data_IF_151801625466
#
_entry.id   IF_151801625466
#
_cell.length_a   1.000
_cell.length_b   1.000
_cell.length_c   1.000
_cell.angle_alpha   90.00
_cell.angle_beta   90.00
_cell.angle_gamma   90.00
#
_symmetry.space_group_name_H-M   'P 1'
#
loop_
_entity.id
_entity.type
_entity.pdbx_description
1 polymer ?
#
# COMPACT_ATOMS: atom_id res chain seq x y z
N UNK A 1 -1.84 -42.23 1.74
CA UNK A 1 -0.81 -42.84 2.22
C UNK A 1 -0.85 -43.35 4.04
N UNK A 2 -1.27 -44.60 4.69
CA UNK A 2 -1.59 -44.17 6.05
C UNK A 2 -0.34 -44.08 6.28
N UNK A 3 0.04 -43.60 7.61
CA UNK A 3 1.13 -43.16 8.57
C UNK A 3 1.77 -44.95 9.17
N UNK A 4 2.56 -45.82 8.70
CA UNK A 4 2.63 -46.84 9.13
C UNK A 4 3.04 -46.80 10.99
N UNK A 5 2.24 -47.19 11.51
CA UNK A 5 2.14 -47.14 13.25
C UNK A 5 3.64 -47.58 13.67
N UNK A 6 4.12 -46.13 14.53
CA UNK A 6 6.17 -46.75 15.12
C UNK A 6 5.39 -47.32 15.97
N UNK A 7 5.77 -48.70 15.54
CA UNK A 7 5.78 -49.86 16.32
C UNK A 7 6.95 -49.94 17.01
N UNK A 8 7.26 -49.33 18.83
CA UNK A 8 8.27 -49.65 19.67
C UNK A 8 8.76 -51.14 19.07
N UNK A 9 10.33 -50.90 18.95
CA UNK A 9 11.25 -52.41 18.76
C UNK A 9 11.37 -53.09 19.85
N UNK A 10 10.47 -54.66 19.73
CA UNK A 10 10.89 -55.29 20.94
C UNK A 10 11.82 -54.96 22.32
N UNK A 11 13.06 -54.65 21.95
CA UNK A 11 13.94 -54.35 22.74
C UNK A 11 13.52 -53.90 23.70
N UNK A 12 12.76 -52.43 22.87
CA UNK A 12 12.54 -51.34 23.62
C UNK A 12 11.09 -51.08 24.52
N UNK A 13 10.05 -51.94 23.95
CA UNK A 13 9.35 -53.00 24.74
C UNK A 13 9.74 -53.22 26.16
N UNK A 14 10.36 -54.00 25.98
CA UNK A 14 11.19 -54.99 27.27
C UNK A 14 11.69 -54.35 28.23
N UNK A 15 12.77 -53.31 27.98
CA UNK A 15 12.95 -52.89 28.52
C UNK A 15 12.27 -51.56 29.25
N UNK A 16 11.35 -50.72 28.61
CA UNK A 16 9.82 -50.11 29.16
C UNK A 16 9.52 -50.79 30.32
N UNK A 17 8.85 -52.46 30.27
CA UNK A 17 8.39 -52.74 31.21
C UNK A 17 9.40 -52.88 32.38
N UNK A 18 10.60 -53.43 31.84
CA UNK A 18 11.13 -53.35 33.21
C UNK A 18 11.38 -52.19 34.15
N UNK A 19 11.66 -50.82 33.27
CA UNK A 19 11.42 -49.23 34.04
C UNK A 19 9.98 -49.30 34.70
N UNK A 20 8.98 -49.59 34.15
CA UNK A 20 7.25 -49.85 34.49
C UNK A 20 7.60 -50.83 35.77
N UNK A 21 8.05 -51.92 36.02
CA UNK A 21 8.40 -52.47 37.47
C UNK A 21 9.22 -51.89 38.61
N UNK A 22 10.43 -51.58 38.24
CA UNK A 22 11.29 -50.20 39.21
C UNK A 22 10.74 -49.11 39.64
N UNK A 23 9.87 -48.43 38.80
CA UNK A 23 9.45 -47.55 39.19
C UNK A 23 7.93 -47.60 40.39
N UNK A 24 7.48 -48.61 40.34
CA UNK A 24 6.50 -48.91 41.04
C UNK A 24 7.27 -49.05 42.65
N UNK A 25 8.96 -49.56 42.92
CA UNK A 25 9.33 -49.37 44.13
C UNK A 25 9.94 -48.37 44.24
N UNK A 26 10.34 -47.65 43.35
CA UNK A 26 11.29 -46.72 43.71
C UNK A 26 10.74 -45.16 42.81
N UNK A 27 10.99 -43.85 43.36
CA UNK A 27 10.84 -43.05 42.11
C UNK A 27 11.58 -42.56 41.24
N UNK A 28 11.76 -42.64 40.14
CA UNK A 28 12.84 -42.52 39.02
C UNK A 28 13.46 -41.35 39.30
N UNK A 29 14.38 -41.00 39.61
CA UNK A 29 14.89 -39.74 39.48
C UNK A 29 15.29 -38.98 37.98
N UNK A 30 15.04 -37.76 38.02
CA UNK A 30 14.64 -37.01 36.82
C UNK A 30 15.91 -37.27 35.73
N UNK A 31 17.00 -36.87 36.27
CA UNK A 31 18.21 -37.58 35.41
C UNK A 31 18.24 -39.05 35.02
N UNK A 32 17.64 -39.72 35.36
CA UNK A 32 17.62 -41.59 34.55
C UNK A 32 16.36 -41.12 33.70
N UNK A 33 15.01 -40.67 33.57
CA UNK A 33 14.62 -40.06 32.80
C UNK A 33 15.10 -39.57 31.72
N UNK A 34 16.09 -38.67 31.86
CA UNK A 34 16.75 -38.00 30.42
C UNK A 34 17.12 -38.93 29.36
N UNK A 35 18.03 -40.07 30.22
CA UNK A 35 18.80 -40.70 30.03
C UNK A 35 18.31 -42.18 29.15
N UNK A 36 17.15 -42.11 29.35
CA UNK A 36 16.12 -43.09 29.19
C UNK A 36 15.77 -42.53 27.86
N UNK A 37 14.90 -41.20 28.06
CA UNK A 37 14.37 -40.52 26.33
C UNK A 37 15.70 -40.62 25.76
N UNK A 38 16.73 -40.12 25.90
CA UNK A 38 17.64 -39.79 24.62
C UNK A 38 18.39 -41.48 23.95
N UNK A 39 18.32 -42.26 24.91
CA UNK A 39 18.61 -43.90 24.22
C UNK A 39 17.54 -44.36 23.89
N UNK A 40 15.96 -43.77 23.77
CA UNK A 40 14.84 -43.99 22.85
C UNK A 40 14.62 -43.28 21.95
N UNK A 41 15.27 -42.27 21.53
CA UNK A 41 15.61 -41.28 20.51
C UNK A 41 16.69 -41.87 19.60
N UNK A 42 17.70 -42.73 20.62
CA UNK A 42 18.93 -42.89 19.33
C UNK A 42 18.59 -44.09 19.10
N UNK A 43 17.46 -45.08 19.42
CA UNK A 43 17.11 -46.03 19.24
C UNK A 43 16.00 -46.17 17.85
N UNK A 44 15.43 -45.20 17.99
CA UNK A 44 14.34 -44.66 17.22
C UNK A 44 15.17 -44.29 16.17
N UNK A 45 15.95 -45.14 15.40
CA UNK A 45 16.72 -44.34 13.81
C UNK A 45 15.99 -44.98 13.25
N UNK A 46 14.95 -44.04 12.64
CA UNK A 46 14.84 -43.93 11.27
C UNK A 46 15.52 -43.07 10.84
N UNK A 47 16.21 -42.65 9.86
CA UNK A 47 17.05 -41.86 9.23
C UNK A 47 16.37 -40.95 9.16
N UNK A 48 16.87 -39.52 10.02
CA UNK A 48 16.76 -38.01 9.52
C UNK A 48 17.61 -38.18 8.74
N UNK A 49 17.74 -38.17 7.63
CA UNK A 49 19.05 -37.94 6.43
C UNK A 49 19.42 -36.59 6.85
N UNK A 50 20.86 -36.90 6.44
CA UNK A 50 21.68 -35.11 6.58
C UNK A 50 20.53 -34.41 5.38
N UNK A 51 19.69 -34.98 4.24
CA UNK A 51 19.02 -33.93 3.88
C UNK A 51 17.71 -33.32 4.14
N UNK A 52 17.73 -34.14 5.04
CA UNK A 52 16.15 -33.50 5.80
C UNK A 52 16.31 -32.38 6.80
N UNK A 53 17.63 -32.85 7.85
CA UNK A 53 18.09 -31.84 8.41
C UNK A 53 18.13 -30.39 7.40
N UNK A 54 19.22 -30.93 6.41
CA UNK A 54 19.09 -29.51 5.54
C UNK A 54 17.94 -28.80 4.68
N UNK A 55 17.12 -29.83 4.39
CA UNK A 55 15.43 -29.42 4.10
C UNK A 55 14.91 -28.75 5.10
N UNK A 56 14.68 -28.95 5.83
CA UNK A 56 14.42 -28.67 6.97
C UNK A 56 14.39 -27.15 6.99
N UNK A 57 16.24 -27.02 7.95
CA UNK A 57 16.92 -25.83 7.47
C UNK A 57 16.32 -24.26 6.54
N UNK A 58 16.71 -25.15 5.12
CA UNK A 58 15.78 -24.53 3.87
C UNK A 58 14.61 -23.96 4.37
N UNK A 59 13.51 -24.87 4.87
CA UNK A 59 12.59 -24.77 4.94
C UNK A 59 12.26 -23.57 6.11
N UNK A 60 12.67 -23.71 6.94
CA UNK A 60 12.74 -22.52 8.49
C UNK A 60 13.48 -21.19 7.52
N UNK A 61 14.38 -21.38 6.73
CA UNK A 61 15.28 -20.47 6.28
C UNK A 61 14.13 -19.23 5.22
N UNK A 62 13.31 -20.15 4.61
CA UNK A 62 12.06 -19.48 3.95
C UNK A 62 11.13 -19.12 5.02
N UNK A 63 10.60 -19.81 5.67
CA UNK A 63 10.01 -19.79 6.58
C UNK A 63 9.89 -17.87 6.77
N UNK A 64 11.54 -18.03 7.53
CA UNK A 64 11.43 -16.91 8.13
C UNK A 64 11.87 -15.37 6.92
N UNK A 65 12.23 -15.73 6.15
CA UNK A 65 12.08 -14.88 4.93
C UNK A 65 11.06 -14.38 4.85
N UNK A 66 9.78 -15.27 4.53
CA UNK A 66 8.55 -14.90 4.14
C UNK A 66 7.63 -14.23 5.84
N UNK A 67 8.43 -14.60 6.90
CA UNK A 67 8.11 -13.51 7.89
C UNK A 67 8.67 -12.34 7.83
N UNK A 68 9.86 -12.45 7.43
CA UNK A 68 10.47 -11.00 7.67
C UNK A 68 9.66 -9.79 6.23
N UNK A 69 9.66 -10.66 5.21
CA UNK A 69 8.76 -10.02 4.10
C UNK A 69 8.06 -9.05 4.41
N UNK A 70 7.02 -9.91 5.02
CA UNK A 70 5.67 -9.99 5.90
C UNK A 70 5.25 -8.77 6.61
N UNK A 71 6.34 -8.69 7.31
CA UNK A 71 6.74 -7.71 8.32
C UNK A 71 6.61 -6.24 7.61
N UNK A 72 8.21 -6.10 6.54
CA UNK A 72 8.26 -5.64 6.19
C UNK A 72 6.75 -4.76 5.16
N UNK A 73 6.05 -5.75 4.70
CA UNK A 73 5.38 -5.25 3.88
C UNK A 73 4.02 -4.45 4.64
N UNK A 74 3.72 -4.82 5.97
CA UNK A 74 3.04 -4.59 7.09
C UNK A 74 3.09 -3.23 7.66
N UNK A 75 5.17 -3.02 7.14
CA UNK A 75 5.46 -1.49 7.84
C UNK A 75 4.96 -0.54 6.73
N UNK A 76 5.09 -0.87 5.26
CA UNK A 76 4.09 -0.07 3.97
C UNK A 76 2.66 0.11 4.62
N UNK A 77 1.92 0.05 5.06
CA UNK A 77 0.36 -0.21 5.98
C UNK A 77 -0.25 0.01 4.68
N UNK A 78 -0.55 -0.97 4.16
CA UNK A 78 -1.02 -1.38 2.63
C UNK A 78 -2.46 -0.74 3.16
N UNK A 79 -3.08 -0.70 3.97
CA UNK A 79 -4.44 -0.17 4.16
C UNK A 79 -4.75 1.36 4.29
N UNK A 80 -3.92 1.87 4.60
CA UNK A 80 -3.56 3.76 4.51
C UNK A 80 -3.30 4.11 2.95
N UNK A 81 -2.53 3.14 2.07
CA UNK A 81 -2.35 3.78 0.90
C UNK A 81 -3.79 3.45 -0.26
N UNK A 82 -4.28 2.18 0.41
CA UNK A 82 -5.43 1.81 0.18
C UNK A 82 -6.69 2.90 -0.20
N UNK A 83 -6.70 3.34 1.48
CA UNK A 83 -7.97 3.80 1.86
C UNK A 83 -7.98 5.29 1.71
N UNK A 84 -6.88 5.75 1.74
CA UNK A 84 -6.51 7.57 1.56
C UNK A 84 -5.69 8.15 0.81
N UNK A 85 -4.25 7.63 0.90
CA UNK A 85 -3.29 8.26 0.01
C UNK A 85 -3.59 8.15 -1.67
N UNK A 86 -3.60 7.05 -2.04
CA UNK A 86 -4.24 6.96 -3.36
C UNK A 86 -5.66 6.95 -3.84
N UNK A 87 -6.94 7.14 -3.29
CA UNK A 87 -8.42 8.07 -3.48
C UNK A 87 -7.73 9.59 -3.69
N UNK A 88 -7.21 10.07 -2.42
CA UNK A 88 -6.86 11.34 -2.39
C UNK A 88 -5.92 12.08 -3.70
N UNK A 89 -4.85 11.24 -3.89
CA UNK A 89 -3.90 11.98 -4.95
C UNK A 89 -4.82 11.56 -6.09
N UNK A 90 -5.72 10.66 -6.43
CA UNK A 90 -6.32 10.70 -7.63
C UNK A 90 -7.21 11.88 -8.06
N UNK A 91 -8.37 11.95 -6.57
CA UNK A 91 -9.28 13.10 -6.98
C UNK A 91 -8.39 14.71 -7.17
N UNK A 92 -7.26 14.28 -6.54
CA UNK A 92 -6.46 15.57 -6.77
C UNK A 92 -5.86 15.56 -7.96
N UNK A 93 -5.30 14.95 -8.56
CA UNK A 93 -5.18 15.14 -9.93
C UNK A 93 -6.26 15.36 -10.84
N UNK A 94 -7.70 14.47 -10.93
CA UNK A 94 -8.92 15.14 -11.72
C UNK A 94 -9.32 16.22 -11.43
N UNK A 95 -8.98 16.89 -10.38
CA UNK A 95 -9.52 18.30 -9.76
C UNK A 95 -8.31 19.16 -10.77
N UNK A 96 -6.98 18.80 -10.58
CA UNK A 96 -6.02 19.35 -11.84
C UNK A 96 -6.61 19.56 -13.27
N UNK A 97 -7.15 18.28 -13.82
CA UNK A 97 -7.10 17.97 -14.94
C UNK A 97 -8.81 19.07 -15.08
N UNK A 98 -9.46 19.07 -14.18
CA UNK A 98 -10.42 20.08 -14.68
C UNK A 98 -10.23 21.41 -14.29
N UNK A 99 -9.90 21.91 -13.90
CA UNK A 99 -8.97 23.25 -14.10
C UNK A 99 -8.44 23.79 -14.93
N UNK A 100 -7.51 23.08 -15.37
CA UNK A 100 -6.31 23.38 -16.42
C UNK A 100 -7.47 23.51 -17.76
N UNK A 101 -8.55 22.61 -17.86
CA UNK A 101 -9.44 22.86 -19.24
C UNK A 101 -10.36 23.77 -19.06
N UNK A 102 -11.04 24.22 -17.48
CA UNK A 102 -11.51 25.45 -17.80
C UNK A 102 -10.87 26.44 -18.07
N UNK A 103 -9.20 26.85 -17.28
CA UNK A 103 -8.84 27.87 -17.52
C UNK A 103 -8.29 27.93 -19.14
N UNK A 104 -8.27 26.88 -19.54
CA UNK A 104 -8.15 26.57 -21.45
C UNK A 104 -9.24 27.37 -21.68
N UNK A 105 -10.16 27.09 -21.76
CA UNK A 105 -11.54 27.49 -22.23
C UNK A 105 -11.80 28.82 -22.21
N UNK A 106 -11.32 29.46 -20.93
CA UNK A 106 -11.09 30.89 -20.76
C UNK A 106 -10.35 31.29 -22.02
N UNK A 107 -9.20 31.17 -21.68
CA UNK A 107 -7.86 31.24 -22.84
C UNK A 107 -8.71 31.65 -24.29
N UNK A 108 -9.13 30.34 -24.47
CA UNK A 108 -9.84 30.47 -26.03
C UNK A 108 -10.96 31.67 -26.21
N UNK A 109 -12.02 31.38 -25.36
CA UNK A 109 -12.78 32.53 -25.61
C UNK A 109 -12.42 33.34 -25.53
N UNK A 110 -11.13 34.07 -24.71
CA UNK A 110 -10.68 35.43 -24.69
C UNK A 110 -9.55 35.73 -26.22
N UNK A 111 -9.07 34.86 -26.75
CA UNK A 111 -8.80 34.50 -28.10
C UNK A 111 -9.71 34.80 -29.61
N UNK A 112 -10.81 34.00 -28.89
CA UNK A 112 -11.71 34.55 -29.83
C UNK A 112 -12.55 35.86 -29.82
N UNK A 113 -12.24 36.61 -28.94
CA UNK A 113 -12.80 37.88 -28.78
C UNK A 113 -11.66 38.72 -29.42
N UNK A 114 -10.67 38.66 -29.12
CA UNK A 114 -9.58 39.18 -29.46
C UNK A 114 -9.68 39.06 -31.01
N UNK A 115 -10.12 38.02 -31.56
CA UNK A 115 -10.16 37.74 -33.32
C UNK A 115 -11.55 38.71 -33.59
N UNK A 116 -12.75 38.73 -33.35
CA UNK A 116 -13.49 39.33 -33.83
C UNK A 116 -13.30 41.09 -33.34
N UNK A 117 -12.39 41.12 -32.64
CA UNK A 117 -12.02 42.79 -32.17
C UNK A 117 -11.01 43.42 -33.25
N UNK A 118 -10.00 42.30 -33.66
CA UNK A 118 -9.53 42.48 -34.84
C UNK A 118 -10.32 42.93 -36.38
N UNK A 119 -10.93 42.12 -36.41
CA UNK A 119 -12.20 42.44 -37.35
C UNK A 119 -12.59 44.12 -37.79
N UNK A 120 -12.56 44.56 -36.75
CA UNK A 120 -13.14 46.15 -36.53
C UNK A 120 -11.55 47.20 -36.77
N UNK A 121 -10.68 46.52 -36.50
CA UNK A 121 -9.23 47.03 -36.75
C UNK A 121 -8.69 47.47 -38.49
N UNK A 122 -7.99 48.43 -38.57
CA UNK A 122 -7.19 48.87 -40.01
C UNK A 122 -6.45 47.14 -40.15
N UNK A 123 -6.38 46.77 -41.40
CA UNK A 123 -5.78 45.79 -42.02
C UNK A 123 -4.54 45.16 -41.18
N UNK A 124 -2.95 46.52 -40.88
CA UNK A 124 -2.09 45.57 -40.43
C UNK A 124 -2.16 45.83 -39.14
N UNK A 125 -3.12 45.95 -38.16
CA UNK A 125 -3.09 45.69 -37.02
C UNK A 125 -3.90 44.41 -36.26
N UNK A 126 -5.03 44.52 -37.77
CA UNK A 126 -5.78 43.10 -37.85
C UNK A 126 -4.88 41.98 -38.02
N UNK A 127 -3.74 41.62 -39.08
CA UNK A 127 -3.49 41.00 -39.24
C UNK A 127 -2.15 40.59 -37.98
N UNK A 128 -1.67 41.77 -37.02
CA UNK A 128 -0.82 41.43 -35.96
C UNK A 128 -1.21 40.21 -34.83
N UNK A 129 -2.77 40.68 -34.97
CA UNK A 129 -3.50 40.24 -33.73
C UNK A 129 -3.77 38.78 -34.18
N UNK A 130 -4.32 38.72 -35.26
CA UNK A 130 -5.05 37.35 -35.65
C UNK A 130 -3.20 36.50 -35.60
N UNK A 131 -2.32 36.80 -36.20
CA UNK A 131 -0.78 36.05 -35.80
C UNK A 131 -0.71 35.30 -34.58
N UNK A 132 -1.19 36.84 -33.44
CA UNK A 132 -0.82 36.07 -32.15
C UNK A 132 -1.75 35.08 -31.64
N UNK A 133 -2.88 35.40 -32.23
CA UNK A 133 -4.37 34.35 -31.72
C UNK A 133 -4.26 33.61 -32.25
N UNK A 134 -3.73 32.77 -33.58
CA UNK A 134 -3.26 31.58 -34.21
C UNK A 134 -2.60 31.27 -33.14
N UNK A 135 -1.35 31.50 -32.83
CA UNK A 135 -0.08 31.32 -31.52
C UNK A 135 -0.69 30.95 -30.63
N UNK A 136 -1.95 31.26 -29.79
CA UNK A 136 -2.63 30.76 -28.25
C UNK A 136 -3.37 29.56 -28.85
N UNK A 137 -4.15 29.49 -30.23
CA UNK A 137 -4.78 28.90 -30.44
C UNK A 137 -3.94 27.11 -30.64
N UNK A 138 -3.00 27.46 -31.14
CA UNK A 138 -1.28 26.12 -31.16
C UNK A 138 -1.21 25.72 -29.67
N UNK A 139 -0.60 26.77 -28.92
CA UNK A 139 -0.32 26.19 -27.83
C UNK A 139 -0.99 25.46 -26.80
N UNK A 140 -3.00 26.04 -26.68
CA UNK A 140 -3.78 25.14 -26.06
C UNK A 140 -3.94 24.23 -26.48
N UNK A 141 -3.84 23.75 -27.96
CA UNK A 141 -3.71 22.58 -28.48
C UNK A 141 -3.13 21.75 -27.85
N UNK A 142 -1.61 21.87 -27.00
CA UNK A 142 -0.92 21.14 -26.60
C UNK A 142 -1.79 20.58 -24.87
N UNK A 143 -2.54 21.25 -24.66
CA UNK A 143 -2.84 20.80 -23.29
C UNK A 143 -4.06 19.83 -23.08
N UNK A 144 -4.06 19.00 -23.84
CA UNK A 144 -4.59 17.53 -24.31
C UNK A 144 -3.91 16.58 -24.11
N UNK A 145 -2.43 16.85 -24.80
CA UNK A 145 -1.84 15.80 -24.41
C UNK A 145 -1.09 15.70 -22.68
N UNK A 146 -1.44 16.70 -21.99
CA UNK A 146 -1.06 16.62 -21.01
C UNK A 146 -2.45 16.13 -19.90
N UNK A 147 -3.53 16.38 -20.19
CA UNK A 147 -4.69 15.69 -19.62
C UNK A 147 -4.77 14.67 -20.19
N UNK A 148 -4.14 14.08 -21.03
CA UNK A 148 -4.17 12.32 -21.35
C UNK A 148 -3.19 11.80 -20.60
N UNK A 149 -2.09 12.52 -20.56
CA UNK A 149 -1.10 11.83 -19.38
C UNK A 149 -1.37 11.86 -17.63
N UNK A 150 -1.95 12.70 -17.50
CA UNK A 150 -2.34 12.91 -16.56
C UNK A 150 -3.67 11.31 -15.50
N UNK A 151 -4.51 11.48 -17.21
CA UNK A 151 -5.50 10.39 -16.83
C UNK A 151 -4.50 8.96 -16.88
N UNK A 152 -3.30 8.83 -17.44
CA UNK A 152 -2.88 8.08 -17.48
C UNK A 152 -1.77 7.45 -16.20
N UNK A 153 -1.47 8.23 -15.63
CA UNK A 153 -1.23 8.57 -14.14
C UNK A 153 -2.20 7.93 -13.00
N UNK A 154 -3.65 8.81 -13.21
CA UNK A 154 -4.42 7.89 -12.68
C UNK A 154 -5.12 6.72 -12.24
N UNK A 155 -4.97 6.45 -13.93
CA UNK A 155 -5.13 4.73 -14.49
C UNK A 155 -3.88 3.98 -13.41
N UNK A 156 -2.84 4.29 -13.69
CA UNK A 156 -1.63 3.20 -12.84
C UNK A 156 -1.98 3.35 -11.54
N UNK A 157 -2.38 4.47 -10.71
CA UNK A 157 -2.79 5.23 -9.46
C UNK A 157 -3.86 3.77 -8.88
N UNK A 158 -5.27 3.93 -9.31
CA UNK A 158 -6.00 3.11 -9.64
C UNK A 158 -5.94 1.35 -9.50
N UNK A 159 -4.80 1.02 -10.64
CA UNK A 159 -4.24 0.07 -10.63
C UNK A 159 -3.33 -0.59 -9.09
N UNK A 160 -2.42 0.03 -9.03
CA UNK A 160 -2.18 0.29 -7.49
C UNK A 160 -2.66 -0.34 -6.30
N UNK A 161 -3.74 0.92 -6.34
CA UNK A 161 -4.86 0.15 -5.13
C UNK A 161 -5.41 -1.01 -5.28
N UNK A 162 -5.66 -1.27 -6.45
CA UNK A 162 -6.66 -2.96 -7.08
C UNK A 162 -5.97 -4.20 -5.95
N UNK A 163 -4.11 -3.78 -6.53
CA UNK A 163 -3.09 -4.50 -5.93
C UNK A 163 -3.02 -4.66 -4.26
N UNK A 164 -3.01 -3.63 -4.08
CA UNK A 164 -2.99 -3.37 -2.58
C UNK A 164 -3.96 -3.84 -1.71
N UNK A 165 -5.23 -3.60 -2.12
CA UNK A 165 -6.73 -4.11 -1.87
C UNK A 165 -6.60 -5.77 -2.07
N UNK A 166 -5.80 -6.04 -3.01
CA UNK A 166 -5.58 -7.93 -3.25
C UNK A 166 -5.07 -8.35 -2.11
N UNK A 167 -4.03 -7.54 -2.05
CA UNK A 167 -2.64 -8.14 -0.92
C UNK A 167 -3.56 -8.26 0.44
N UNK A 168 -4.13 -7.01 0.71
CA UNK A 168 -4.99 -6.84 2.34
C UNK A 168 -5.99 -8.12 2.32
N UNK A 169 -6.46 -8.14 1.15
CA UNK A 169 -7.43 -9.44 1.05
C UNK A 169 -6.85 -10.80 1.43
N UNK A 170 -5.55 -10.82 0.63
CA UNK A 170 -4.75 -11.99 0.78
C UNK A 170 -4.18 -12.31 2.52
N UNK A 171 -4.28 -11.54 3.35
CA UNK A 171 -3.03 -11.13 3.62
C UNK A 171 -3.34 -10.71 5.52
N UNK A 172 -5.14 -10.11 5.29
CA UNK A 172 -5.64 -9.09 5.93
C UNK A 172 -5.92 -9.18 7.23
N UNK A 173 -5.74 -11.07 7.65
CA UNK A 173 -6.03 -11.77 9.47
C UNK A 173 -4.62 -11.59 9.92
N UNK A 174 -4.08 -11.84 8.90
CA UNK A 174 -2.39 -12.30 10.05
C UNK A 174 -1.59 -10.69 9.83
N UNK A 175 -1.72 -9.92 9.06
CA UNK A 175 -1.49 -8.32 9.03
C UNK A 175 -1.93 -7.41 10.18
N UNK A 176 -3.21 -7.94 10.43
CA UNK A 176 -4.41 -7.63 11.36
C UNK A 176 -3.57 -7.67 12.90
N UNK A 177 -2.96 -9.18 13.03
CA UNK A 177 -2.51 -9.21 13.80
C UNK A 177 -1.02 -8.81 14.28
N UNK A 178 -0.50 -8.44 13.54
CA UNK A 178 0.90 -7.66 13.17
C UNK A 178 0.53 -6.21 13.65
N UNK A 179 -0.48 -5.57 13.06
CA UNK A 179 -0.58 -4.27 12.84
C UNK A 179 -1.20 -4.02 14.70
N UNK A 180 -1.43 -4.88 15.18
CA UNK A 180 -2.28 -4.65 16.79
C UNK A 180 -0.50 -4.14 17.92
N UNK A 181 0.52 -3.78 17.62
CA UNK A 181 1.84 -3.95 18.17
C UNK A 181 1.84 -2.43 18.73
N UNK A 182 1.36 -2.24 19.42
CA UNK A 182 1.69 -0.62 19.90
C UNK A 182 2.88 -0.03 20.09
N UNK A 183 3.79 -0.75 19.55
CA UNK A 183 4.88 0.12 19.00
C UNK A 183 5.25 0.65 17.91
N UNK A 184 4.15 0.15 16.86
CA UNK A 184 4.14 0.63 15.51
C UNK A 184 3.57 2.08 15.69
N UNK A 185 4.09 3.06 14.33
CA UNK A 185 3.22 4.24 14.54
C UNK A 185 1.95 4.68 13.90
N UNK A 186 0.85 5.23 15.26
CA UNK A 186 -0.08 5.63 14.65
C UNK A 186 -0.40 5.95 13.47
N UNK A 187 -1.32 5.69 12.42
CA UNK A 187 -1.46 6.58 11.25
C UNK A 187 -2.24 7.75 11.37
N UNK A 188 -2.06 8.84 10.84
CA UNK A 188 -2.72 10.07 11.03
C UNK A 188 -2.66 10.85 9.75
N UNK A 189 -4.15 10.49 8.99
CA UNK A 189 -3.80 11.03 7.62
C UNK A 189 -4.18 12.60 7.85
N UNK A 190 -3.71 13.05 8.32
CA UNK A 190 -3.71 14.87 8.40
C UNK A 190 -2.04 14.80 8.64
N UNK A 191 -1.09 14.41 9.30
CA UNK A 191 0.14 14.15 8.67
C UNK A 191 0.02 13.28 7.06
N UNK A 192 0.56 14.71 6.29
CA UNK A 192 0.73 14.39 5.03
C UNK A 192 2.28 14.16 4.92
N UNK A 193 3.15 13.77 3.75
CA UNK A 193 4.13 13.80 3.22
C UNK A 193 4.88 14.76 4.74
N UNK A 194 5.59 15.10 5.12
CA UNK A 194 6.25 15.92 6.23
C UNK A 194 6.93 17.21 5.08
N UNK A 195 6.49 17.82 4.56
CA UNK A 195 6.56 19.48 3.07
C UNK A 195 7.28 19.82 4.48
N UNK A 196 8.44 20.37 4.18
CA UNK A 196 8.88 21.68 4.88
C UNK A 196 8.16 23.08 5.25
N UNK A 197 7.73 23.58 6.00
CA UNK A 197 7.13 24.69 6.25
C UNK A 197 7.05 25.80 5.08
N UNK A 198 8.01 26.04 4.03
CA UNK A 198 8.20 26.78 3.46
C UNK A 198 7.77 26.59 1.93
N UNK A 199 7.30 25.08 2.03
CA UNK A 199 6.70 24.76 0.48
C UNK A 199 5.15 24.67 0.43
N UNK A 200 4.29 24.66 1.67
CA UNK A 200 3.41 24.40 2.72
C UNK A 200 2.29 25.76 1.66
N UNK A 201 2.99 26.60 2.09
CA UNK A 201 2.33 28.55 1.70
C UNK A 201 2.20 28.39 -0.04
N UNK A 202 2.42 27.44 -0.84
CA UNK A 202 2.64 27.28 -2.24
C UNK A 202 1.46 26.30 -2.61
N UNK A 203 0.97 25.24 -2.02
CA UNK A 203 0.35 24.21 -2.27
C UNK A 203 -1.26 24.28 -2.34
N UNK A 204 -1.49 25.88 -2.60
CA UNK A 204 -2.73 26.17 -2.94
C UNK A 204 -3.45 25.27 -3.98
N UNK A 205 -3.93 24.34 -4.37
CA UNK A 205 -4.41 23.84 -5.48
C UNK A 205 -5.74 24.20 -5.65
N UNK A 206 -6.02 23.68 -6.63
CA UNK A 206 -7.84 23.91 -6.74
C UNK A 206 -8.98 23.33 -5.67
N UNK A 207 -9.72 23.94 -5.31
CA UNK A 207 -10.41 23.40 -4.34
C UNK A 207 -11.32 22.20 -5.13
N UNK A 208 -11.44 20.96 -3.90
CA UNK A 208 -12.28 19.86 -4.52
C UNK A 208 -13.77 20.73 -4.28
N UNK A 209 -14.81 19.62 -5.05
CA UNK A 209 -15.71 20.40 -5.36
C UNK A 209 -16.57 20.71 -4.50
N UNK A 210 -16.59 19.92 -3.14
CA UNK A 210 -17.31 19.57 -2.15
C UNK A 210 -16.71 20.35 -1.47
N UNK A 211 -14.94 20.74 -1.18
CA UNK A 211 -15.25 21.90 -0.22
C UNK A 211 -14.76 23.22 -0.82
N UNK A 212 -15.12 23.39 -2.49
CA UNK A 212 -15.76 24.54 -2.69
C UNK A 212 -17.32 25.23 -2.46
N UNK A 213 -18.10 24.00 -2.04
CA UNK A 213 -19.54 24.15 -1.36
C UNK A 213 -19.74 24.60 0.26
N UNK A 214 -18.20 24.11 0.97
CA UNK A 214 -18.36 24.43 1.95
C UNK A 214 -17.57 26.26 2.39
N UNK A 215 -16.92 26.39 1.07
CA UNK A 215 -16.12 27.85 1.13
C UNK A 215 -17.04 28.75 1.32
N UNK A 216 -18.24 28.02 0.12
CA UNK A 216 -19.20 28.98 -0.18
C UNK A 216 -20.48 29.05 0.94
N UNK A 217 -20.66 28.13 1.83
CA UNK A 217 -21.55 28.03 3.19
C UNK A 217 -20.73 28.69 4.02
N UNK A 218 -19.08 28.85 4.10
CA UNK A 218 -18.30 29.87 4.44
C UNK A 218 -18.74 31.38 4.81
N UNK A 219 -18.17 31.75 3.38
CA UNK A 219 -18.57 32.81 3.05
C UNK A 219 -19.95 33.26 3.53
N UNK A 220 -21.21 32.59 3.50
CA UNK A 220 -22.59 32.80 3.46
C UNK A 220 -22.62 33.36 4.82
N UNK A 221 -22.50 32.69 5.58
CA UNK A 221 -22.27 32.35 7.23
C UNK A 221 -21.77 33.77 7.86
N UNK A 222 -20.52 33.99 7.27
CA UNK A 222 -19.80 35.42 7.76
C UNK A 222 -20.88 36.53 6.69
N UNK A 223 -21.21 36.89 5.67
CA UNK A 223 -21.75 37.55 5.17
C UNK A 223 -23.02 37.79 5.92
N UNK A 224 -23.38 36.59 6.85
CA UNK A 224 -24.82 36.61 7.65
C UNK A 224 -24.70 37.51 9.07
N UNK A 225 -23.23 38.03 9.57
CA UNK A 225 -22.54 38.74 10.40
C UNK A 225 -21.98 40.09 10.04
N UNK A 226 -22.46 40.82 8.97
CA UNK A 226 -22.18 42.10 8.47
C UNK A 226 -23.46 42.69 8.13
#
# INVERSE_FOLDING_TARGET
MPMKGLTATPELRQHLDALRQQSRQQPIPPEEVTRIVEQVLATMGGEISSMDVKLYRELEGLARFIQNARSEIAQVRPDAISSHDIPSATDELDAVVGATEEATGVILDAAEQLENLANTLPPEQAAVISDVVTRVYEACNFQDVTGQRITKVVRTLKQIEERVSAMIAAFGDELARMQGDPSLPKYNPAAGPSIAPDQVDLLHGPSLPDEAKRQAEIDAILASFG
#
